data_IF_913713685035
#
_entry.id   IF_913713685035
#
_cell.length_a   1.000
_cell.length_b   1.000
_cell.length_c   1.000
_cell.angle_alpha   90.00
_cell.angle_beta   90.00
_cell.angle_gamma   90.00
#
_symmetry.space_group_name_H-M   'P 1'
#
loop_
_entity.id
_entity.type
_entity.pdbx_description
1 polymer ?
#
# COMPACT_ATOMS: atom_id res chain seq x y z
N UNK A 1 33.68 -9.65 12.96
CA UNK A 1 33.85 -9.25 12.04
C UNK A 1 34.70 -8.30 11.40
N UNK A 2 35.20 -8.24 10.07
CA UNK A 2 36.55 -7.10 9.96
C UNK A 2 35.36 -5.57 9.65
N UNK A 3 35.94 -4.50 10.06
CA UNK A 3 34.70 -2.93 9.94
C UNK A 3 34.53 -3.19 8.37
N UNK A 4 35.49 -2.91 7.36
CA UNK A 4 35.02 -2.52 6.11
C UNK A 4 34.13 -3.90 5.51
N UNK A 5 34.41 -5.32 5.65
CA UNK A 5 32.95 -6.18 5.45
C UNK A 5 31.94 -6.25 6.01
N UNK A 6 31.90 -5.96 7.20
CA UNK A 6 30.56 -5.08 7.97
C UNK A 6 30.19 -4.13 7.28
N UNK A 7 30.72 -2.67 6.66
CA UNK A 7 29.90 -1.85 6.09
C UNK A 7 29.68 -2.04 4.35
N UNK A 8 30.45 -3.20 3.88
CA UNK A 8 30.11 -3.72 2.59
C UNK A 8 28.93 -3.89 2.48
N UNK A 9 28.23 -5.36 3.64
CA UNK A 9 27.44 -6.03 4.06
C UNK A 9 26.08 -5.07 4.22
N UNK A 10 26.49 -3.82 5.06
CA UNK A 10 25.11 -2.72 5.29
C UNK A 10 24.36 -2.40 4.08
N UNK A 11 25.92 -1.61 3.27
CA UNK A 11 25.28 -0.97 1.86
C UNK A 11 24.59 -1.98 0.62
N UNK A 12 25.39 -3.59 0.97
CA UNK A 12 24.26 -4.36 -0.15
C UNK A 12 23.06 -4.65 0.41
N UNK A 13 23.00 -4.77 1.64
CA UNK A 13 21.85 -4.83 2.16
C UNK A 13 20.70 -3.77 2.19
N UNK A 14 21.28 -2.59 2.33
CA UNK A 14 20.50 -1.63 1.61
C UNK A 14 20.18 -1.32 0.58
N UNK A 15 20.91 -1.62 -0.50
CA UNK A 15 20.47 -1.59 -2.05
C UNK A 15 19.58 -2.83 -2.48
N UNK A 16 20.02 -3.74 -2.33
CA UNK A 16 19.05 -5.30 -1.99
C UNK A 16 17.22 -4.61 -1.62
N UNK A 17 17.34 -4.43 -0.25
CA UNK A 17 16.16 -3.69 0.23
C UNK A 17 15.07 -3.13 -0.81
N UNK A 18 15.92 -1.79 -0.99
CA UNK A 18 15.60 -0.61 -1.82
C UNK A 18 14.76 -0.98 -3.02
N UNK A 19 15.89 -1.99 -3.65
CA UNK A 19 15.44 -2.80 -5.41
C UNK A 19 13.74 -3.60 -5.25
N UNK A 20 14.05 -4.78 -4.09
CA UNK A 20 13.16 -5.45 -3.89
C UNK A 20 11.65 -4.81 -3.49
N UNK A 21 11.90 -3.33 -2.61
CA UNK A 21 10.82 -2.59 -2.22
C UNK A 21 10.18 -2.19 -3.00
N UNK A 22 11.07 -1.83 -4.90
CA UNK A 22 10.65 -1.07 -5.34
C UNK A 22 9.90 -1.88 -6.38
N UNK A 23 10.50 -3.03 -6.64
CA UNK A 23 9.92 -4.50 -7.49
C UNK A 23 8.59 -4.83 -6.96
N UNK A 24 8.35 -4.96 -5.27
CA UNK A 24 7.39 -5.46 -5.06
C UNK A 24 6.50 -3.81 -4.92
N UNK A 25 6.68 -2.66 -5.37
CA UNK A 25 5.52 -1.45 -5.58
C UNK A 25 4.69 -1.64 -6.57
N UNK A 26 6.27 -1.98 -7.43
CA UNK A 26 5.99 -2.15 -9.15
C UNK A 26 4.20 -3.15 -9.81
N UNK A 27 4.49 -3.90 -8.54
CA UNK A 27 3.56 -5.29 -8.43
C UNK A 27 2.52 -4.82 -8.44
N UNK A 28 2.58 -3.95 -7.00
CA UNK A 28 0.90 -3.55 -6.73
C UNK A 28 0.28 -1.66 -7.61
N UNK A 29 1.27 -1.77 -8.26
CA UNK A 29 0.82 -0.77 -9.09
C UNK A 29 -0.25 -0.56 -10.22
N UNK A 30 -1.24 -0.17 -10.92
CA UNK A 30 -2.25 -0.24 -11.39
C UNK A 30 -2.81 0.87 -12.07
N UNK A 31 -3.60 1.37 -13.20
CA UNK A 31 -4.42 1.83 -13.72
C UNK A 31 -5.73 2.12 -12.78
N UNK A 32 -6.15 3.66 -12.37
CA UNK A 32 -6.84 3.26 -11.38
C UNK A 32 -8.28 3.26 -12.11
N UNK A 33 -8.90 2.51 -11.01
CA UNK A 33 -10.48 1.65 -11.62
C UNK A 33 -11.33 2.80 -11.72
N UNK A 34 -11.46 4.19 -11.36
CA UNK A 34 -12.65 5.04 -10.55
C UNK A 34 -12.18 5.94 -11.40
N UNK A 35 -10.99 6.56 -12.48
CA UNK A 35 -11.42 7.21 -13.37
C UNK A 35 -12.04 6.55 -14.51
N UNK A 36 -12.64 7.13 -15.25
CA UNK A 36 -13.56 6.99 -16.49
C UNK A 36 -12.28 6.89 -17.71
N UNK A 37 -12.91 6.49 -18.76
CA UNK A 37 -11.67 5.91 -19.94
C UNK A 37 -11.20 7.03 -20.64
N UNK A 38 -11.99 8.56 -20.19
CA UNK A 38 -12.45 9.68 -20.84
C UNK A 38 -10.27 10.29 -20.44
N UNK A 39 -9.66 9.69 -19.67
CA UNK A 39 -8.49 10.89 -19.25
C UNK A 39 -7.38 9.74 -19.81
N UNK A 40 -7.31 10.70 -21.35
CA UNK A 40 -5.77 10.03 -22.08
C UNK A 40 -4.86 9.78 -20.72
N UNK A 41 -4.51 8.27 -20.42
CA UNK A 41 -3.08 8.71 -20.22
C UNK A 41 -3.41 8.00 -18.28
N UNK A 42 -4.31 7.56 -18.16
CA UNK A 42 -4.71 6.99 -16.83
C UNK A 42 -4.02 7.06 -15.53
N UNK A 43 -4.28 7.56 -14.28
CA UNK A 43 -3.35 7.95 -13.57
C UNK A 43 -3.54 6.48 -13.01
N UNK A 44 -1.62 6.70 -12.96
CA UNK A 44 -1.36 5.67 -12.24
C UNK A 44 -1.15 5.12 -10.44
N UNK A 45 -1.47 4.35 -10.33
CA UNK A 45 -1.91 4.23 -8.81
C UNK A 45 -0.50 3.02 -8.18
N UNK A 46 -0.40 3.44 -6.70
CA UNK A 46 -0.23 1.90 -6.05
C UNK A 46 -1.62 1.46 -5.22
N UNK A 47 -2.48 0.58 -5.67
CA UNK A 47 -3.51 -0.11 -4.80
C UNK A 47 -3.51 0.06 -3.14
N UNK A 48 -2.03 -0.53 -2.56
CA UNK A 48 -1.73 -0.66 -1.10
C UNK A 48 -1.93 0.46 -0.99
N UNK A 49 -1.13 1.60 -0.97
CA UNK A 49 -1.43 3.30 -0.61
C UNK A 49 -3.04 4.16 -0.87
N UNK A 50 -4.10 3.70 -1.95
CA UNK A 50 -5.07 3.83 -1.86
C UNK A 50 -5.94 2.96 -1.42
N UNK A 51 -6.11 2.12 -0.68
CA UNK A 51 -6.55 1.38 0.14
C UNK A 51 -6.22 2.14 1.37
N UNK A 52 -4.92 2.53 1.70
CA UNK A 52 -4.73 3.27 3.29
C UNK A 52 -5.48 4.44 3.32
N UNK A 53 -5.65 5.19 2.30
CA UNK A 53 -6.30 6.35 1.97
C UNK A 53 -8.02 6.15 2.50
N UNK A 54 -8.42 4.94 1.80
CA UNK A 54 -9.52 4.62 1.87
C UNK A 54 -9.95 4.30 3.54
N UNK A 55 -9.37 3.78 4.30
CA UNK A 55 -9.60 3.45 4.93
C UNK A 55 -9.44 4.41 6.05
N UNK A 56 -8.64 5.34 6.19
CA UNK A 56 -8.17 6.34 6.89
C UNK A 56 -10.07 8.14 6.97
N UNK A 57 -10.21 7.50 5.27
CA UNK A 57 -11.08 8.26 5.57
C UNK A 57 -12.52 7.75 6.16
N UNK A 58 -12.72 6.41 6.20
CA UNK A 58 -13.70 5.85 6.32
C UNK A 58 -13.60 6.31 7.82
N UNK A 59 -12.42 5.95 8.80
CA UNK A 59 -12.39 6.31 9.92
C UNK A 59 -13.18 7.77 10.45
N UNK A 60 -12.29 8.55 9.69
CA UNK A 60 -13.33 9.84 9.76
C UNK A 60 -14.15 9.96 9.90
N UNK A 61 -15.11 9.87 8.46
CA UNK A 61 -16.27 9.86 7.91
C UNK A 61 -17.33 9.28 8.76
N UNK A 62 -17.14 8.08 9.37
CA UNK A 62 -17.87 7.40 9.48
C UNK A 62 -18.38 7.33 11.66
N UNK A 63 -17.77 8.88 11.80
CA UNK A 63 -17.22 9.33 12.74
C UNK A 63 -18.80 10.19 13.37
N UNK A 64 -19.37 10.51 11.80
CA UNK A 64 -20.48 11.43 11.46
C UNK A 64 -21.75 10.12 12.05
N UNK A 65 -21.64 9.12 11.73
CA UNK A 65 -22.83 8.31 12.28
C UNK A 65 -22.57 7.42 13.36
N UNK A 66 -21.79 7.55 14.39
CA UNK A 66 -21.16 7.30 15.41
C UNK A 66 -21.79 8.44 16.64
N UNK A 67 -21.20 9.54 16.24
CA UNK A 67 -21.15 10.91 17.26
C UNK A 67 -21.95 11.58 16.85
N UNK A 68 -22.48 11.65 16.00
CA UNK A 68 -23.12 12.71 15.26
C UNK A 68 -24.24 13.08 14.98
N UNK A 69 -25.29 13.74 15.04
CA UNK A 69 -26.74 13.94 14.77
C UNK A 69 -26.95 13.13 13.20
N UNK A 70 -27.47 12.71 13.14
CA UNK A 70 -28.29 11.73 11.91
C UNK A 70 -29.22 12.31 11.43
N UNK A 71 -28.90 14.16 10.90
CA UNK A 71 -29.67 15.09 10.38
C UNK A 71 -28.85 16.03 10.06
N UNK A 72 -29.36 16.60 8.67
CA UNK A 72 -29.05 17.70 8.20
C UNK A 72 -27.86 17.67 7.06
N UNK A 73 -27.64 18.75 6.60
CA UNK A 73 -26.94 19.04 5.06
C UNK A 73 -25.47 18.52 5.54
N UNK A 74 -24.92 18.94 6.03
CA UNK A 74 -23.56 18.17 6.52
C UNK A 74 -23.32 16.77 7.12
N UNK A 75 -24.59 16.19 7.85
CA UNK A 75 -24.52 15.22 7.78
C UNK A 75 -24.57 13.97 6.39
N UNK A 76 -25.67 14.81 5.48
CA UNK A 76 -26.38 13.60 4.64
C UNK A 76 -25.03 13.55 3.45
N UNK A 77 -24.12 14.98 3.43
CA UNK A 77 -22.70 15.00 2.74
C UNK A 77 -21.57 14.31 3.38
N UNK A 78 -21.42 14.12 3.89
CA UNK A 78 -20.02 13.15 5.09
C UNK A 78 -20.57 11.50 4.88
N UNK A 79 -21.62 11.12 4.98
CA UNK A 79 -22.17 9.90 5.27
C UNK A 79 -22.22 9.88 3.31
N UNK A 80 -22.40 10.67 2.75
CA UNK A 80 -22.40 10.42 1.29
C UNK A 80 -20.94 10.18 0.94
N UNK A 81 -20.24 10.86 1.70
CA UNK A 81 -18.53 10.22 1.52
C UNK A 81 -17.55 9.03 1.93
N UNK A 82 -18.67 8.85 3.31
CA UNK A 82 -18.50 7.54 3.87
C UNK A 82 -18.87 6.56 3.13
N UNK A 83 -19.86 6.20 2.44
CA UNK A 83 -20.24 5.56 1.20
C UNK A 83 -19.59 5.39 0.23
N UNK A 84 -18.93 6.73 -0.27
CA UNK A 84 -18.43 6.19 -1.82
C UNK A 84 -16.90 5.79 -1.78
N UNK A 85 -16.35 6.49 -1.04
CA UNK A 85 -15.31 5.82 0.27
C UNK A 85 -15.02 3.92 0.19
N UNK A 86 -16.13 3.65 1.08
CA UNK A 86 -16.17 2.43 1.02
C UNK A 86 -16.29 1.64 -0.26
N UNK A 87 -16.90 1.72 -0.92
CA UNK A 87 -17.06 1.68 -2.39
C UNK A 87 -15.62 1.57 -3.40
N UNK A 88 -15.07 2.51 -2.94
CA UNK A 88 -14.03 2.98 -3.64
C UNK A 88 -12.90 1.61 -3.00
N UNK A 89 -12.81 1.83 -1.88
CA UNK A 89 -12.17 0.45 -0.85
C UNK A 89 -12.43 -0.92 -1.38
N UNK A 90 -13.49 -1.04 -1.57
CA UNK A 90 -13.98 -2.61 -2.05
C UNK A 90 -13.33 -2.44 -3.85
N UNK A 91 -13.29 -1.57 -4.28
CA UNK A 91 -12.35 -2.01 -5.93
C UNK A 91 -11.52 -2.17 -5.80
N UNK A 92 -10.51 -1.53 -4.62
CA UNK A 92 -9.27 -1.43 -4.79
C UNK A 92 -9.02 -2.86 -4.14
N UNK A 93 -9.52 -3.58 -3.24
CA UNK A 93 -9.62 -4.69 -2.19
C UNK A 93 -9.50 -6.03 -3.36
N UNK A 94 -10.29 -5.90 -4.20
CA UNK A 94 -10.47 -6.75 -5.33
C UNK A 94 -9.62 -6.93 -6.69
N UNK A 95 -9.06 -5.54 -6.48
CA UNK A 95 -7.61 -5.21 -7.85
C UNK A 95 -6.53 -6.23 -6.72
N UNK A 96 -6.19 -5.81 -5.59
CA UNK A 96 -5.25 -5.80 -4.93
C UNK A 96 -5.17 -7.75 -5.16
N UNK A 97 -6.38 -8.18 -4.70
CA UNK A 97 -6.15 -9.50 -4.28
C UNK A 97 -6.17 -10.17 -6.07
N UNK A 98 -6.56 -9.15 -6.88
CA UNK A 98 -6.17 -9.85 -8.10
C UNK A 98 -4.53 -10.01 -8.93
N UNK A 99 -4.09 -8.90 -8.33
CA UNK A 99 -2.44 -8.90 -8.63
C UNK A 99 -1.65 -9.88 -7.77
N UNK A 100 -2.03 -9.99 -6.67
CA UNK A 100 -1.78 -10.82 -5.36
C UNK A 100 -1.65 -12.38 -5.89
N UNK A 101 -2.57 -12.87 -6.93
CA UNK A 101 -2.92 -14.19 -7.26
C UNK A 101 -2.20 -14.19 -8.58
N UNK A 102 -2.30 -13.11 -9.35
CA UNK A 102 -1.49 -13.22 -10.47
C UNK A 102 0.09 -13.25 -10.48
N UNK A 103 0.90 -12.68 -9.49
CA UNK A 103 1.79 -12.52 -9.02
C UNK A 103 2.50 -13.08 -7.81
N UNK A 104 1.94 -14.34 -7.17
CA UNK A 104 1.53 -14.99 -5.60
C UNK A 104 3.15 -15.27 -5.76
N UNK A 105 4.02 -16.47 -6.39
CA UNK A 105 5.20 -16.61 -6.53
C UNK A 105 5.96 -15.44 -6.69
N UNK A 106 6.19 -15.03 -6.89
CA UNK A 106 6.90 -13.26 -7.40
C UNK A 106 6.69 -12.69 -6.00
N UNK A 107 5.85 -11.70 -5.38
CA UNK A 107 5.96 -11.33 -4.71
C UNK A 107 6.31 -12.25 -3.31
N UNK A 108 5.66 -13.61 -2.94
CA UNK A 108 6.32 -14.14 -2.01
C UNK A 108 8.16 -14.50 -1.82
N UNK A 109 8.34 -14.36 -2.88
CA UNK A 109 9.72 -14.58 -3.61
C UNK A 109 10.61 -12.95 -2.78
N UNK A 110 10.09 -12.09 -3.31
CA UNK A 110 10.59 -10.54 -2.61
C UNK A 110 10.36 -10.55 -1.38
N UNK A 111 8.91 -11.27 -0.60
CA UNK A 111 8.92 -10.86 0.66
C UNK A 111 10.13 -11.85 1.46
N UNK A 112 10.43 -12.75 0.73
CA UNK A 112 11.18 -14.03 1.42
C UNK A 112 13.00 -13.39 1.43
N UNK A 113 13.42 -12.56 0.21
CA UNK A 113 14.18 -11.65 0.19
C UNK A 113 14.18 -10.61 1.16
N UNK A 114 13.17 -9.79 1.30
CA UNK A 114 13.34 -8.76 2.09
C UNK A 114 13.58 -9.44 3.62
N UNK A 115 12.70 -10.17 4.16
CA UNK A 115 13.16 -10.94 5.43
C UNK A 115 14.30 -10.97 5.46
N UNK A 116 14.91 -11.63 5.08
CA UNK A 116 16.52 -12.24 5.06
C UNK A 116 17.81 -10.80 5.14
N UNK A 117 17.82 -9.79 4.18
CA UNK A 117 18.04 -8.96 4.46
C UNK A 117 17.93 -8.07 5.29
N UNK A 118 16.37 -7.63 6.17
CA UNK A 118 16.18 -7.29 7.01
C UNK A 118 16.68 -7.51 8.46
N UNK A 119 16.62 -9.15 8.27
CA UNK A 119 16.99 -9.82 9.59
C UNK A 119 18.66 -9.49 9.68
N UNK A 120 19.54 -9.59 8.73
CA UNK A 120 20.85 -9.24 8.80
C UNK A 120 21.39 -8.11 8.91
N UNK A 121 20.92 -6.92 8.36
CA UNK A 121 20.51 -5.73 8.77
C UNK A 121 20.64 -5.68 9.84
N UNK A 122 19.39 -6.12 10.67
CA UNK A 122 19.36 -6.20 12.16
C UNK A 122 20.57 -6.70 12.95
N UNK A 123 21.25 -7.38 12.57
CA UNK A 123 22.20 -8.19 13.42
C UNK A 123 23.40 -7.48 13.12
N UNK A 124 23.60 -6.70 11.74
CA UNK A 124 25.13 -6.00 11.65
C UNK A 124 25.04 -4.79 12.38
N UNK A 125 23.57 -4.37 12.92
CA UNK A 125 23.37 -3.09 13.98
C UNK A 125 23.80 -3.40 15.40
N UNK A 126 23.56 -4.55 15.62
CA UNK A 126 23.58 -5.30 17.03
C UNK A 126 24.98 -5.19 17.50
N UNK A 127 25.57 -6.00 16.48
CA UNK A 127 27.37 -5.87 16.40
C UNK A 127 28.42 -4.82 16.93
#
# INVERSE_FOLDING_TARGET
MDKEVRQRLITICEMHISNLEEQLRKLYTIENPLRGSDVAGGEIIDVRVELEICRRLEEIYQRIDIEGTNEGETYDMYHSYFFHTTKAREVFESRKLKLELQHAAEIKNINLLLEGFIQEMSRLHKE
#
